data_IF_895733615355
#
_entry.id   IF_895733615355
#
_cell.length_a   1.000
_cell.length_b   1.000
_cell.length_c   1.000
_cell.angle_alpha   90.00
_cell.angle_beta   90.00
_cell.angle_gamma   90.00
#
_symmetry.space_group_name_H-M   'P 1'
#
loop_
_entity.id
_entity.type
_entity.pdbx_description
1 polymer ?
#
# COMPACT_ATOMS: atom_id res chain seq x y z
N UNK A 1 -6.10 29.49 -5.42
CA UNK A 1 -6.14 30.81 -3.99
C UNK A 1 -5.76 29.08 -3.25
N UNK A 2 -4.38 28.78 -2.66
CA UNK A 2 -4.30 27.12 -2.24
C UNK A 2 -5.18 27.24 -0.66
N UNK A 3 -5.64 26.63 -0.69
CA UNK A 3 -6.74 26.56 0.76
C UNK A 3 -5.82 25.56 2.08
N UNK A 4 -4.94 26.13 2.65
CA UNK A 4 -4.03 25.51 3.83
C UNK A 4 -4.69 25.21 4.85
N UNK A 5 -5.20 23.89 5.45
CA UNK A 5 -5.70 24.08 6.93
C UNK A 5 -4.75 23.35 7.77
N UNK A 6 -4.16 24.94 8.24
CA UNK A 6 -3.66 25.10 9.71
C UNK A 6 -4.04 24.07 10.81
N UNK A 7 -3.63 23.43 11.10
CA UNK A 7 -3.69 22.83 13.06
C UNK A 7 -2.39 23.43 13.27
N UNK A 8 -2.74 24.53 14.42
CA UNK A 8 -2.30 24.84 15.68
C UNK A 8 -1.97 23.79 16.79
N UNK A 9 -0.73 22.82 16.99
CA UNK A 9 -1.13 22.73 18.18
C UNK A 9 0.17 23.72 19.12
N UNK A 10 -0.41 23.98 20.19
CA UNK A 10 -0.11 25.04 21.20
C UNK A 10 0.36 23.77 22.81
N UNK A 11 1.92 23.47 22.65
CA UNK A 11 2.15 23.04 23.68
C UNK A 11 3.27 24.05 24.86
N UNK A 12 2.58 23.76 26.14
CA UNK A 12 3.68 24.71 27.27
C UNK A 12 4.82 23.67 28.00
N UNK A 13 5.91 24.75 27.44
CA UNK A 13 7.04 23.32 28.06
C UNK A 13 8.12 24.64 28.76
N UNK A 14 7.99 25.13 29.63
CA UNK A 14 9.26 25.76 30.38
C UNK A 14 9.25 27.48 30.08
N UNK A 15 7.77 28.02 30.43
CA UNK A 15 7.52 29.36 29.65
C UNK A 15 7.97 29.74 28.28
N UNK A 16 7.99 29.25 27.57
CA UNK A 16 8.24 29.55 26.13
C UNK A 16 7.04 28.37 24.76
N UNK A 17 6.28 29.70 24.31
CA UNK A 17 5.46 29.38 23.41
C UNK A 17 5.97 28.21 22.48
N UNK A 18 6.06 27.30 21.72
CA UNK A 18 6.44 26.18 21.00
C UNK A 18 5.02 26.47 19.99
N UNK A 19 5.06 26.64 18.86
CA UNK A 19 4.05 26.38 17.98
C UNK A 19 4.39 25.67 16.84
N UNK A 20 3.94 24.61 17.08
CA UNK A 20 4.44 23.55 15.61
C UNK A 20 3.14 23.21 14.48
N UNK A 21 3.52 24.04 13.39
CA UNK A 21 2.50 23.88 12.42
C UNK A 21 2.61 22.44 11.72
N UNK A 22 1.85 21.90 11.78
CA UNK A 22 1.26 20.34 11.22
C UNK A 22 1.11 20.98 9.82
N UNK A 23 1.61 20.39 8.62
CA UNK A 23 1.01 20.38 7.23
C UNK A 23 0.36 19.15 7.26
N UNK A 24 -0.46 19.53 6.74
CA UNK A 24 -1.55 18.27 6.59
C UNK A 24 -1.91 18.64 5.09
N UNK A 25 -1.41 18.02 4.39
CA UNK A 25 -1.69 18.23 2.69
C UNK A 25 -3.22 17.66 2.66
N UNK A 26 -3.68 18.37 1.72
CA UNK A 26 -5.12 18.18 1.67
C UNK A 26 -5.53 17.34 0.07
N UNK A 27 -6.33 16.51 -0.33
CA UNK A 27 -6.42 15.78 -1.35
C UNK A 27 -6.48 16.58 -2.83
N UNK A 28 -6.98 17.87 -2.49
CA UNK A 28 -6.76 18.78 -3.20
C UNK A 28 -4.70 18.83 -3.99
N UNK A 29 -3.77 19.10 -2.80
CA UNK A 29 -2.88 18.81 -3.16
C UNK A 29 -2.31 17.72 -3.42
N UNK A 30 -2.93 16.34 -3.11
CA UNK A 30 -2.38 15.82 -3.81
C UNK A 30 -3.15 15.58 -5.17
N UNK A 31 -4.22 15.89 -5.60
CA UNK A 31 -4.50 16.09 -7.12
C UNK A 31 -3.41 17.57 -8.12
N UNK A 32 -3.06 18.12 -7.46
CA UNK A 32 -2.44 19.54 -7.73
C UNK A 32 -1.36 19.07 -8.04
N UNK A 33 -0.50 17.77 -7.13
CA UNK A 33 0.98 17.52 -7.74
C UNK A 33 0.66 16.61 -8.95
N UNK A 34 -0.32 15.57 -8.76
CA UNK A 34 -0.57 15.02 -10.16
C UNK A 34 -0.69 15.67 -11.48
N UNK A 35 -1.21 17.12 -11.98
CA UNK A 35 -1.51 17.58 -12.75
C UNK A 35 -0.36 18.52 -13.22
N UNK A 36 0.39 18.72 -11.98
CA UNK A 36 1.93 19.31 -12.80
C UNK A 36 2.88 18.53 -13.45
N UNK A 37 2.60 17.51 -14.12
CA UNK A 37 3.32 16.89 -15.23
C UNK A 37 2.45 16.89 -16.80
N UNK A 38 1.14 17.79 -16.54
CA UNK A 38 0.53 17.47 -17.68
C UNK A 38 0.34 16.42 -18.50
N UNK A 39 -0.01 15.30 -18.06
CA UNK A 39 -0.11 14.09 -18.59
C UNK A 39 -1.14 13.65 -17.69
N UNK A 40 -1.69 12.03 -18.59
CA UNK A 40 -2.42 11.15 -17.94
C UNK A 40 -1.37 10.55 -16.79
N UNK A 41 -2.12 10.42 -15.46
CA UNK A 41 -1.29 10.33 -14.39
C UNK A 41 -1.96 8.45 -14.10
N UNK A 42 -0.89 7.61 -14.23
CA UNK A 42 -1.32 6.57 -13.59
C UNK A 42 -0.51 5.65 -12.34
N UNK A 43 -0.78 5.93 -10.86
CA UNK A 43 -0.25 6.13 -9.94
C UNK A 43 -0.30 4.36 -8.97
N UNK A 44 0.80 3.64 -8.68
CA UNK A 44 0.62 2.19 -8.23
C UNK A 44 1.73 2.38 -7.35
N UNK A 45 1.53 1.81 -6.48
CA UNK A 45 2.05 1.23 -4.91
C UNK A 45 1.36 -0.51 -4.78
N UNK A 46 2.13 -0.84 -3.72
CA UNK A 46 1.87 -2.27 -3.10
C UNK A 46 1.53 -2.27 -1.83
N UNK A 47 0.87 -4.04 -1.31
CA UNK A 47 0.80 -3.99 -0.01
C UNK A 47 1.28 -5.59 0.14
N UNK A 48 2.09 -5.55 1.40
CA UNK A 48 1.71 -7.09 1.76
C UNK A 48 3.72 -7.83 1.42
N UNK A 49 4.54 -6.53 1.53
CA UNK A 49 6.36 -6.94 1.31
C UNK A 49 6.85 -7.53 2.46
N UNK A 50 6.14 -6.88 3.83
CA UNK A 50 6.99 -7.12 5.26
C UNK A 50 6.35 -8.61 5.34
N UNK A 51 5.22 -8.93 5.50
CA UNK A 51 4.26 -10.27 5.92
C UNK A 51 5.01 -11.41 5.94
N UNK A 52 5.57 -12.24 6.73
CA UNK A 52 5.94 -13.68 6.17
C UNK A 52 4.59 -14.81 5.73
N UNK A 53 3.60 -14.31 5.82
CA UNK A 53 2.21 -14.86 5.00
C UNK A 53 1.46 -14.21 4.19
N UNK A 54 0.78 -14.90 3.54
CA UNK A 54 -0.51 -14.15 2.22
C UNK A 54 0.63 -13.85 1.15
N UNK A 55 -0.09 -13.94 -0.32
CA UNK A 55 0.55 -12.97 -1.27
C UNK A 55 0.98 -11.34 -1.04
N UNK A 56 2.00 -10.50 -1.73
CA UNK A 56 2.17 -9.49 -2.42
C UNK A 56 0.88 -9.13 -3.54
N UNK A 57 0.24 -7.87 -2.96
CA UNK A 57 -0.77 -6.85 -3.86
C UNK A 57 -0.39 -5.45 -4.12
N UNK A 58 -0.64 -5.46 -6.06
CA UNK A 58 -0.16 -4.14 -6.25
C UNK A 58 -1.60 -3.76 -6.87
N UNK A 59 -1.50 -2.37 -7.20
CA UNK A 59 -2.36 -1.71 -7.73
C UNK A 59 -2.51 -0.36 -8.35
N UNK A 60 -2.87 -0.16 -9.91
CA UNK A 60 -2.99 0.72 -10.28
C UNK A 60 -3.97 1.37 -10.70
N UNK A 61 -3.70 2.89 -10.53
CA UNK A 61 -5.03 3.88 -10.70
C UNK A 61 -4.80 5.04 -11.77
N UNK A 62 -5.87 5.06 -12.25
CA UNK A 62 -5.92 6.03 -12.47
C UNK A 62 -6.92 7.17 -13.11
N UNK A 63 -6.82 8.78 -12.98
CA UNK A 63 -8.26 9.29 -12.72
C UNK A 63 -8.39 10.36 -14.04
N UNK A 64 -9.26 9.17 -14.95
CA UNK A 64 -9.72 9.88 -16.17
C UNK A 64 -10.19 11.36 -16.25
N UNK A 65 -11.11 12.17 -14.94
CA UNK A 65 -12.08 13.03 -14.58
C UNK A 65 -12.22 12.88 -13.25
N UNK A 66 -12.00 14.26 -12.77
CA UNK A 66 -12.04 14.81 -11.69
C UNK A 66 -12.83 16.21 -11.24
N UNK A 67 -13.99 15.92 -10.42
CA UNK A 67 -14.78 16.52 -10.38
C UNK A 67 -14.98 16.78 -8.81
N UNK A 68 -15.64 18.41 -8.03
CA UNK A 68 -15.73 18.87 -6.67
C UNK A 68 -16.58 17.81 -6.08
N UNK A 69 -17.33 16.73 -6.88
CA UNK A 69 -18.10 15.69 -6.05
C UNK A 69 -16.92 14.70 -5.57
N UNK A 70 -16.38 14.29 -6.69
CA UNK A 70 -15.24 13.12 -6.33
C UNK A 70 -14.22 13.82 -5.26
N UNK A 71 -13.48 15.27 -5.05
CA UNK A 71 -12.90 15.55 -4.13
C UNK A 71 -13.43 15.60 -2.55
N UNK A 72 -14.90 15.87 -2.69
CA UNK A 72 -15.29 16.23 -1.74
C UNK A 72 -15.47 14.25 -0.98
N UNK A 73 -15.79 13.62 -1.84
CA UNK A 73 -15.88 11.85 -1.67
C UNK A 73 -14.48 11.50 -1.12
N UNK A 74 -12.99 11.59 -1.75
CA UNK A 74 -11.96 11.28 -1.54
C UNK A 74 -11.42 12.28 -0.55
N UNK A 75 -12.32 12.86 0.37
CA UNK A 75 -11.61 14.34 1.49
C UNK A 75 -10.50 13.32 2.66
N UNK A 76 -10.51 12.32 2.76
CA UNK A 76 -9.98 11.53 3.65
C UNK A 76 -8.71 10.69 2.88
N UNK A 77 -8.37 11.30 1.70
CA UNK A 77 -7.65 10.51 0.58
C UNK A 77 -6.21 10.74 1.23
N UNK A 78 -5.04 10.16 1.77
CA UNK A 78 -4.05 10.43 2.21
C UNK A 78 -3.01 9.15 1.98
N UNK A 79 -1.92 8.71 2.81
CA UNK A 79 -1.40 7.89 2.97
C UNK A 79 -1.98 6.54 3.80
N UNK A 80 -2.50 5.64 3.28
CA UNK A 80 -3.30 4.09 3.13
C UNK A 80 -2.57 3.95 5.21
N UNK A 81 -1.59 3.69 5.57
CA UNK A 81 -1.30 3.37 7.00
C UNK A 81 -1.69 4.64 7.88
N UNK A 82 -1.34 5.23 7.71
CA UNK A 82 -1.87 6.93 8.61
C UNK A 82 -3.93 6.69 8.92
N UNK A 83 -4.84 6.15 8.05
CA UNK A 83 -5.78 5.90 7.29
C UNK A 83 -6.91 4.94 8.90
N UNK A 84 -7.54 4.44 9.22
CA UNK A 84 -8.02 3.57 9.88
C UNK A 84 -8.45 2.38 9.32
N UNK A 85 -9.06 1.18 9.12
CA UNK A 85 -9.84 0.66 8.62
C UNK A 85 -10.96 1.37 8.19
N UNK A 86 -11.60 1.26 8.32
CA UNK A 86 -13.28 2.12 8.42
C UNK A 86 -12.75 3.55 7.58
N UNK A 87 -11.92 3.79 7.63
CA UNK A 87 -11.91 5.19 6.32
C UNK A 87 -11.28 4.56 5.36
N UNK A 88 -10.58 3.59 5.57
CA UNK A 88 -10.15 2.90 3.87
C UNK A 88 -11.14 2.34 3.36
N UNK A 89 -11.74 1.96 4.25
CA UNK A 89 -12.89 0.91 3.58
C UNK A 89 -13.82 1.85 3.26
N UNK A 90 -14.81 2.67 3.17
CA UNK A 90 -15.35 4.21 2.90
C UNK A 90 -14.70 4.30 1.43
N UNK A 91 -13.93 4.37 1.48
CA UNK A 91 -13.10 5.46 0.10
C UNK A 91 -12.72 4.55 -0.95
N UNK A 92 -12.59 3.47 -0.59
CA UNK A 92 -12.29 2.16 -1.34
C UNK A 92 -12.89 1.74 -2.84
N UNK A 93 -14.68 1.88 -2.55
CA UNK A 93 -15.45 1.48 -3.59
C UNK A 93 -15.63 2.86 -4.36
N UNK A 94 -15.45 4.07 -3.27
CA UNK A 94 -15.47 5.57 -4.20
C UNK A 94 -14.32 5.27 -5.11
N UNK A 95 -13.39 4.82 -5.04
CA UNK A 95 -11.86 4.41 -6.14
C UNK A 95 -12.42 3.52 -6.73
N UNK A 96 -12.94 2.63 -6.55
CA UNK A 96 -12.95 1.61 -7.73
C UNK A 96 -14.03 1.88 -8.69
N UNK A 97 -15.04 2.85 -8.23
CA UNK A 97 -16.07 3.31 -9.08
C UNK A 97 -15.64 4.54 -9.63
N UNK A 98 -14.81 4.97 -9.38
CA UNK A 98 -14.93 6.47 -10.37
C UNK A 98 -13.33 6.34 -10.78
N UNK A 99 -12.46 5.40 -10.98
CA UNK A 99 -11.32 5.24 -11.99
C UNK A 99 -10.82 4.31 -12.46
N UNK A 100 -10.30 4.46 -13.44
CA UNK A 100 -9.48 2.99 -14.19
C UNK A 100 -8.57 2.42 -13.26
N UNK A 101 -8.71 1.28 -12.99
CA UNK A 101 -7.90 0.61 -12.02
C UNK A 101 -7.94 -0.85 -12.61
N UNK A 102 -6.38 -1.26 -11.45
CA UNK A 102 -6.24 -2.61 -11.80
C UNK A 102 -5.41 -3.04 -10.20
N UNK A 103 -6.37 -4.29 -9.50
CA UNK A 103 -5.33 -4.73 -8.46
C UNK A 103 -4.96 -6.03 -8.97
N UNK A 104 -3.83 -6.67 -8.53
CA UNK A 104 -3.08 -7.70 -8.86
C UNK A 104 -2.25 -8.14 -7.44
N UNK A 105 -1.93 -9.51 -7.64
CA UNK A 105 -2.03 -10.53 -6.21
C UNK A 105 -1.02 -11.27 -7.26
N UNK A 106 0.18 -11.48 -6.66
CA UNK A 106 1.65 -12.25 -6.85
C UNK A 106 1.62 -13.36 -5.61
N UNK A 107 1.16 -14.60 -5.96
CA UNK A 107 0.88 -15.74 -4.45
C UNK A 107 2.60 -16.25 -3.95
N UNK A 108 2.07 -16.65 -2.62
CA UNK A 108 3.71 -17.04 -2.15
C UNK A 108 4.55 -17.77 -3.10
N UNK A 109 3.98 -19.05 -3.76
CA UNK A 109 4.81 -19.96 -4.56
C UNK A 109 5.63 -18.97 -5.81
N UNK A 110 5.29 -17.85 -6.15
CA UNK A 110 6.09 -17.39 -6.88
C UNK A 110 6.85 -16.08 -6.11
N UNK A 111 6.60 -15.67 -4.75
CA UNK A 111 6.98 -14.83 -4.40
C UNK A 111 8.46 -15.57 -3.83
N UNK A 112 8.60 -17.27 -3.64
CA UNK A 112 9.74 -17.53 -3.19
C UNK A 112 10.39 -18.11 -4.45
N UNK A 113 9.85 -18.05 -5.75
CA UNK A 113 11.05 -18.17 -7.33
C UNK A 113 11.79 -16.80 -7.12
N UNK A 114 10.97 -15.91 -7.46
CA UNK A 114 11.66 -14.46 -7.94
C UNK A 114 12.03 -13.50 -6.73
N UNK A 115 11.95 -14.00 -5.53
CA UNK A 115 11.85 -12.53 -4.22
C UNK A 115 10.41 -11.98 -4.22
N UNK A 116 10.18 -10.40 -3.40
CA UNK A 116 9.69 -10.22 -2.84
C UNK A 116 9.50 -8.88 -3.63
N UNK A 117 10.59 -8.45 -3.68
CA UNK A 117 10.85 -7.20 -4.60
C UNK A 117 10.46 -7.26 -6.31
N UNK A 118 11.16 -8.50 -6.16
CA UNK A 118 10.20 -9.04 -8.30
C UNK A 118 9.37 -8.94 -8.03
N UNK A 119 8.49 -9.70 -7.15
CA UNK A 119 6.89 -10.63 -7.05
C UNK A 119 6.10 -8.77 -7.18
N UNK A 120 7.03 -7.99 -6.26
CA UNK A 120 6.37 -6.71 -6.09
C UNK A 120 6.01 -5.55 -7.66
N UNK A 121 7.25 -5.61 -8.12
CA UNK A 121 7.18 -5.16 -9.22
C UNK A 121 6.92 -5.58 -10.40
N UNK A 122 6.94 -7.13 -10.36
CA UNK A 122 5.77 -7.88 -11.43
C UNK A 122 4.37 -7.52 -11.34
N UNK A 123 3.95 -7.45 -10.29
CA UNK A 123 2.19 -7.03 -9.90
C UNK A 123 2.12 -5.86 -10.24
N UNK A 124 3.43 -4.62 -9.98
CA UNK A 124 2.70 -3.23 -10.69
C UNK A 124 3.08 -3.07 -12.09
N UNK A 125 3.90 -3.83 -12.77
CA UNK A 125 4.06 -4.25 -14.55
C UNK A 125 2.62 -4.83 -14.71
N UNK A 126 1.92 -5.44 -13.99
CA UNK A 126 0.65 -6.18 -14.78
C UNK A 126 -0.04 -5.30 -14.42
N UNK A 127 -0.25 -4.81 -13.51
CA UNK A 127 -1.50 -3.75 -13.13
C UNK A 127 -1.52 -2.12 -13.92
N UNK A 128 -0.19 -1.76 -14.19
CA UNK A 128 -0.03 -0.77 -15.13
C UNK A 128 -0.42 -0.27 -16.37
N UNK A 129 0.37 -1.87 -16.80
CA UNK A 129 0.29 -2.26 -18.34
C UNK A 129 -1.40 -2.58 -18.80
N UNK A 130 -1.83 -3.25 -17.92
CA UNK A 130 -3.63 -2.99 -18.22
C UNK A 130 -4.64 -2.27 -18.08
N UNK A 131 -4.47 -1.21 -17.89
CA UNK A 131 -4.79 0.35 -17.59
C UNK A 131 -4.10 1.32 -18.36
N UNK A 132 -3.08 1.06 -18.99
CA UNK A 132 -1.93 2.33 -20.10
C UNK A 132 -3.00 3.04 -21.00
N UNK A 133 -2.92 4.27 -21.00
CA UNK A 133 -3.48 4.78 -21.73
C UNK A 133 -2.49 6.06 -22.46
N UNK A 134 -2.88 6.55 -23.61
CA UNK A 134 -2.33 7.46 -24.30
C UNK A 134 -1.23 8.53 -23.84
N UNK A 135 -0.79 9.06 -23.71
CA UNK A 135 -0.03 10.15 -23.38
C UNK A 135 0.49 9.62 -21.55
N UNK A 136 0.53 8.53 -21.23
CA UNK A 136 0.05 8.22 -20.02
C UNK A 136 1.86 8.57 -19.07
N UNK A 137 1.98 9.11 -17.87
CA UNK A 137 3.03 8.62 -16.96
C UNK A 137 3.19 8.05 -15.97
N UNK A 138 3.60 6.78 -15.38
CA UNK A 138 3.22 6.34 -14.13
C UNK A 138 3.71 6.85 -13.10
N UNK A 139 3.57 6.84 -12.14
CA UNK A 139 4.05 7.49 -10.83
C UNK A 139 4.27 6.29 -10.15
N UNK A 140 5.30 5.84 -9.67
CA UNK A 140 5.65 4.62 -8.71
C UNK A 140 6.11 4.91 -7.14
N UNK A 141 5.57 4.16 -6.25
CA UNK A 141 5.81 4.44 -5.09
C UNK A 141 7.03 3.65 -4.55
N UNK A 142 7.55 4.68 -4.09
CA UNK A 142 9.13 4.55 -3.21
C UNK A 142 10.02 5.18 -4.11
N UNK A 143 10.98 4.22 -4.77
CA UNK A 143 12.61 3.98 -5.38
C UNK A 143 13.45 3.25 -6.32
N UNK A 144 12.31 2.32 -6.47
CA UNK A 144 12.93 1.33 -7.82
C UNK A 144 11.73 2.00 -8.93
N UNK A 145 12.19 1.67 -10.12
CA UNK A 145 11.29 1.43 -10.87
C UNK A 145 10.95 0.23 -11.33
N UNK A 146 9.95 0.29 -11.84
CA UNK A 146 9.48 -1.24 -12.70
C UNK A 146 9.89 -1.44 -13.45
N UNK A 147 10.11 -3.19 -13.16
CA UNK A 147 11.17 -3.91 -14.48
C UNK A 147 10.35 -4.42 -15.56
N UNK A 148 11.29 -4.52 -16.84
CA UNK A 148 10.69 -4.83 -17.81
C UNK A 148 9.27 -4.00 -18.52
N UNK A 149 8.89 -2.70 -18.09
CA UNK A 149 7.82 -1.70 -18.08
C UNK A 149 8.21 -0.92 -19.25
N UNK A 150 7.40 -1.27 -20.50
CA UNK A 150 7.88 -0.59 -21.65
C UNK A 150 7.52 1.04 -21.28
N UNK A 151 6.67 1.60 -20.76
CA UNK A 151 5.80 3.13 -21.03
C UNK A 151 7.33 4.01 -20.07
N UNK A 152 6.90 4.89 -20.18
CA UNK A 152 7.04 6.48 -19.29
C UNK A 152 6.69 6.24 -17.64
N UNK A 153 7.99 6.30 -17.16
CA UNK A 153 7.56 6.27 -15.68
C UNK A 153 8.36 6.55 -14.82
N UNK A 154 8.36 6.95 -13.26
CA UNK A 154 8.68 8.01 -12.51
C UNK A 154 8.54 7.19 -10.92
N UNK A 155 9.82 7.34 -9.95
CA UNK A 155 9.74 7.05 -8.96
C UNK A 155 9.35 8.39 -8.31
N UNK A 156 8.49 8.48 -7.56
CA UNK A 156 8.01 8.82 -5.91
C UNK A 156 7.85 9.03 -4.92
N UNK A 157 9.26 9.20 -4.19
CA UNK A 157 9.79 8.62 -2.34
C UNK A 157 8.48 9.36 -1.70
N UNK A 158 7.98 8.48 -0.88
CA UNK A 158 6.69 8.56 -0.15
C UNK A 158 5.30 9.35 -0.69
N UNK A 159 5.11 8.48 -2.41
CA UNK A 159 4.23 9.27 -3.36
C UNK A 159 2.74 8.86 -3.00
N UNK A 160 2.40 7.92 -1.78
CA UNK A 160 1.25 7.82 -1.12
C UNK A 160 0.88 8.75 -0.59
N UNK A 161 1.82 10.24 -0.28
CA UNK A 161 1.59 11.12 0.54
C UNK A 161 1.48 12.39 -0.25
N UNK A 162 2.02 12.54 -1.51
CA UNK A 162 1.74 13.61 -2.21
C UNK A 162 1.34 12.97 -3.62
N UNK A 163 0.96 12.11 -4.18
CA UNK A 163 0.01 12.04 -5.76
C UNK A 163 -1.02 11.15 -5.14
N UNK A 164 -2.55 11.64 -5.66
CA UNK A 164 -3.72 11.33 -5.57
C UNK A 164 -3.89 10.20 -6.21
N UNK A 165 -2.72 9.96 -7.54
CA UNK A 165 -2.94 8.32 -8.34
C UNK A 165 -2.65 7.21 -7.28
N UNK A 166 -1.27 7.46 -6.86
CA UNK A 166 -0.27 6.84 -5.55
C UNK A 166 -1.79 5.92 -4.64
N UNK A 167 -1.79 7.56 -3.88
CA UNK A 167 -3.12 6.90 -2.64
C UNK A 167 -3.12 6.21 -2.76
N UNK A 168 -4.45 6.79 -3.98
CA UNK A 168 -5.84 5.97 -4.70
C UNK A 168 -4.87 4.62 -4.66
N UNK A 169 -3.85 4.00 -5.13
CA UNK A 169 -3.43 2.43 -5.17
C UNK A 169 -3.45 1.72 -4.28
N UNK A 170 -2.66 2.89 -3.14
CA UNK A 170 -2.27 2.08 -1.98
C UNK A 170 -3.82 1.96 -1.21
N UNK A 171 -4.07 2.39 -1.54
CA UNK A 171 -6.04 2.29 -0.41
C UNK A 171 -6.55 0.82 -0.95
N UNK A 172 -6.40 0.70 -2.83
CA UNK A 172 -6.69 -0.51 -2.89
C UNK A 172 -5.90 -1.51 -3.10
N UNK A 173 -4.53 -1.58 -3.32
CA UNK A 173 -3.68 -2.99 -2.83
C UNK A 173 -4.11 -3.05 -1.04
N UNK A 174 -4.20 -2.55 -0.21
CA UNK A 174 -4.02 -2.10 1.29
C UNK A 174 -5.34 -2.91 1.80
N UNK A 175 -6.46 -2.85 1.09
CA UNK A 175 -7.63 -3.18 1.40
C UNK A 175 -7.93 -4.34 0.89
N UNK A 176 -7.50 -4.61 -0.38
CA UNK A 176 -7.53 -5.91 -1.22
C UNK A 176 -7.01 -7.23 -0.28
N UNK A 177 -5.62 -6.56 -0.22
CA UNK A 177 -4.93 -7.45 0.59
C UNK A 177 -5.47 -8.14 2.29
N UNK A 178 -5.65 -6.57 3.05
CA UNK A 178 -6.21 -6.97 4.20
C UNK A 178 -7.77 -7.85 4.27
N UNK A 179 -8.63 -7.72 3.60
CA UNK A 179 -9.57 -8.45 3.12
C UNK A 179 -9.23 -9.90 2.82
N UNK A 180 -8.17 -9.99 2.23
CA UNK A 180 -8.06 -11.54 1.61
C UNK A 180 -7.45 -12.19 3.21
N UNK A 181 -6.71 -11.75 3.62
CA UNK A 181 -6.19 -12.05 5.25
C UNK A 181 -7.38 -12.73 5.84
N UNK A 182 -8.52 -12.00 6.12
CA UNK A 182 -9.47 -12.28 6.39
C UNK A 182 -9.83 -13.11 6.60
N UNK A 183 -10.20 -13.64 4.98
CA UNK A 183 -10.83 -15.20 4.47
C UNK A 183 -9.36 -15.79 5.03
N UNK A 184 -8.71 -15.74 4.38
CA UNK A 184 -7.09 -16.49 4.96
C UNK A 184 -7.45 -17.36 6.72
N UNK A 185 -7.72 -15.98 7.83
CA UNK A 185 -8.00 -16.36 8.82
C UNK A 185 -9.18 -17.23 9.51
N UNK A 186 -10.26 -17.16 8.57
CA UNK A 186 -11.52 -18.25 8.42
C UNK A 186 -11.03 -19.56 8.66
N UNK A 187 -10.10 -19.80 7.35
CA UNK A 187 -9.57 -21.39 7.73
C UNK A 187 -8.96 -21.17 8.03
N UNK A 188 -7.93 -20.55 8.70
CA UNK A 188 -6.48 -21.27 9.01
C UNK A 188 -6.07 -19.76 10.89
N UNK A 189 -7.20 -19.62 11.77
CA UNK A 189 -7.42 -19.01 13.20
C UNK A 189 -6.44 -19.27 13.92
N UNK A 190 -5.76 -20.02 13.90
CA UNK A 190 -4.19 -20.30 14.98
C UNK A 190 -3.54 -19.04 14.80
N UNK A 191 -3.45 -18.69 13.56
CA UNK A 191 -2.05 -17.72 13.12
C UNK A 191 -2.48 -16.32 13.63
N UNK A 192 -3.79 -15.84 13.45
CA UNK A 192 -4.19 -14.79 14.26
C UNK A 192 -4.22 -13.72 12.79
N UNK A 193 -4.21 -14.16 11.76
CA UNK A 193 -3.99 -13.18 10.61
C UNK A 193 -4.65 -11.98 10.21
N UNK A 194 -6.10 -11.90 11.11
CA UNK A 194 -6.93 -10.86 11.08
C UNK A 194 -6.71 -9.57 11.75
N UNK A 195 -5.47 -10.12 13.03
CA UNK A 195 -5.17 -8.90 13.96
C UNK A 195 -3.39 -8.55 13.12
N UNK A 196 -2.74 -9.83 12.64
CA UNK A 196 -1.43 -9.41 12.48
C UNK A 196 -1.15 -9.22 10.70
N UNK A 197 -1.99 -9.36 9.95
CA UNK A 197 -2.10 -9.47 8.63
C UNK A 197 -0.55 -10.20 7.59
N UNK A 198 -0.46 -11.48 8.90
CA UNK A 198 0.51 -12.06 8.14
C UNK A 198 2.37 -11.76 8.79
N UNK A 199 2.25 -10.68 9.50
CA UNK A 199 3.31 -9.84 9.83
C UNK A 199 4.17 -11.12 11.07
N UNK A 200 4.93 -11.10 11.39
CA UNK A 200 5.98 -12.14 12.47
C UNK A 200 5.68 -11.85 13.79
N UNK A 201 4.63 -11.35 14.55
CA UNK A 201 4.12 -10.92 15.81
C UNK A 201 4.99 -12.13 16.09
N UNK A 202 5.02 -12.17 17.83
CA UNK A 202 5.50 -13.65 18.97
C UNK A 202 4.39 -13.91 18.99
N UNK A 203 3.01 -14.18 18.75
CA UNK A 203 1.96 -15.24 18.58
C UNK A 203 1.48 -15.64 17.34
N UNK A 204 2.08 -15.35 16.51
CA UNK A 204 1.79 -15.76 14.90
C UNK A 204 3.23 -16.73 14.87
N UNK A 205 4.34 -16.16 15.60
CA UNK A 205 5.53 -17.15 15.93
C UNK A 205 5.18 -18.44 16.40
N UNK A 206 4.43 -18.13 17.48
CA UNK A 206 4.38 -19.06 18.85
C UNK A 206 3.06 -20.08 17.72
N UNK A 207 2.68 -19.76 16.91
CA UNK A 207 1.87 -20.46 16.31
C UNK A 207 2.52 -21.18 15.53
N UNK A 208 2.81 -20.88 14.68
CA UNK A 208 3.99 -20.92 13.66
C UNK A 208 4.95 -22.46 14.35
N UNK A 209 5.02 -22.68 15.56
CA UNK A 209 6.06 -23.47 16.66
C UNK A 209 5.12 -24.79 16.28
N UNK A 210 3.82 -24.06 16.82
CA UNK A 210 2.72 -24.73 17.49
C UNK A 210 1.68 -25.56 16.55
N UNK A 211 1.62 -25.31 15.36
CA UNK A 211 0.78 -25.55 14.33
C UNK A 211 1.67 -26.03 12.74
N UNK A 212 2.93 -25.58 12.77
CA UNK A 212 3.58 -25.55 11.53
C UNK A 212 3.30 -24.63 10.56
N UNK A 213 3.86 -24.75 9.09
CA UNK A 213 3.75 -24.00 8.10
C UNK A 213 2.35 -24.11 7.14
N UNK A 214 1.41 -23.67 6.42
CA UNK A 214 1.11 -23.06 5.44
C UNK A 214 1.31 -23.63 4.22
N UNK A 215 0.77 -23.70 3.18
CA UNK A 215 0.97 -23.09 1.81
C UNK A 215 1.30 -21.31 1.46
N UNK A 216 0.38 -20.61 2.47
CA UNK A 216 0.60 -19.53 2.43
C UNK A 216 1.34 -18.68 3.06
N UNK A 217 2.02 -19.60 3.75
CA UNK A 217 3.36 -18.68 4.71
C UNK A 217 4.85 -19.04 3.70
N UNK A 218 5.43 -17.75 4.27
CA UNK A 218 6.51 -17.57 3.15
C UNK A 218 8.11 -17.99 3.67
N UNK A 219 8.59 -19.06 3.55
CA UNK A 219 9.75 -20.14 4.03
C UNK A 219 10.68 -19.26 4.04
N UNK A 220 11.01 -18.33 3.13
CA UNK A 220 12.23 -17.65 2.83
C UNK A 220 12.45 -16.48 4.12
N UNK A 221 11.06 -16.05 4.43
CA UNK A 221 11.01 -14.91 5.43
C UNK A 221 10.78 -15.42 6.96
N UNK A 222 11.16 -16.82 7.03
CA UNK A 222 11.32 -17.44 8.34
C UNK A 222 12.45 -17.79 8.56
N UNK A 223 13.54 -17.99 7.64
CA UNK A 223 14.62 -18.99 7.86
C UNK A 223 15.29 -18.68 9.23
N UNK A 224 15.94 -16.86 9.31
CA UNK A 224 16.35 -16.93 10.71
C UNK A 224 15.88 -17.36 12.06
N UNK A 225 14.50 -17.32 11.87
CA UNK A 225 13.67 -18.15 13.41
C UNK A 225 13.83 -19.14 13.07
N UNK A 226 14.15 -20.60 12.16
CA UNK A 226 14.24 -21.31 12.38
C UNK A 226 15.67 -21.81 12.70
N UNK A 227 17.02 -21.01 11.75
CA UNK A 227 17.98 -20.82 12.20
C UNK A 227 18.71 -21.36 13.40
N UNK A 228 18.13 -19.82 14.62
CA UNK A 228 18.24 -19.63 15.53
C UNK A 228 17.54 -20.74 16.35
N UNK A 229 16.25 -21.25 16.14
CA UNK A 229 15.59 -22.33 17.02
C UNK A 229 16.63 -23.92 16.74
N UNK A 230 17.16 -23.88 15.51
CA UNK A 230 17.95 -25.22 15.55
C UNK A 230 19.47 -24.88 16.61
N UNK A 231 19.79 -23.64 16.62
CA UNK A 231 20.95 -23.87 17.39
C UNK A 231 20.76 -23.42 19.15
N UNK A 232 19.45 -23.39 19.29
CA UNK A 232 19.38 -23.30 20.91
C UNK A 232 19.00 -25.10 21.19
N UNK A 233 18.72 -25.43 20.40
CA UNK A 233 18.64 -27.66 20.75
C UNK A 233 20.22 -28.30 20.79
N UNK A 234 21.31 -27.64 20.68
CA UNK A 234 22.65 -28.02 20.30
C UNK A 234 23.47 -27.22 21.71
#
# INVERSE_FOLDING_TARGET
MTCFLFIKLTYYCLGYYLVVYLFIMSVIDLFEFDKQFNKVIIGTDEAGRGPAAGGVYAAAVCFMEITDGLIKDLEVLNDSKKLTSKKRDSIYDVILNNTLNKIVCVEVDEIEKINILNSSLKAMNIACSSIMQDNALTLVDGNKLIRNYSYPQQCIIKGDSKSASIAAASILAKVTRDRYMEKLHEEFPMYNWVKNAGYLTREHIEAIDKYGLTKYHRPSFLRKHFEAKQLSLI
#
